data_IF_406954389129
#
_entry.id   IF_406954389129
#
_cell.length_a   1.000
_cell.length_b   1.000
_cell.length_c   1.000
_cell.angle_alpha   90.00
_cell.angle_beta   90.00
_cell.angle_gamma   90.00
#
_symmetry.space_group_name_H-M   'P 1'
#
loop_
_entity.id
_entity.type
_entity.pdbx_description
1 polymer ?
#
# COMPACT_ATOMS: atom_id res chain seq x y z
N UNK A 1 10.17 -0.79 -3.62
CA UNK A 1 10.13 -0.90 -2.44
C UNK A 1 9.42 -1.52 -1.52
N UNK A 2 7.53 -1.61 -1.85
CA UNK A 2 6.75 -2.48 -1.65
C UNK A 2 6.66 -3.71 -2.08
N UNK A 3 6.84 -3.90 -3.65
CA UNK A 3 6.40 -4.96 -4.06
C UNK A 3 8.09 -5.75 -4.33
N UNK A 4 8.73 -4.80 -3.54
CA UNK A 4 10.41 -5.05 -3.74
C UNK A 4 10.86 -6.03 -1.91
N UNK A 5 9.90 -5.83 -1.32
CA UNK A 5 10.42 -5.96 0.34
C UNK A 5 10.17 -7.21 0.41
N UNK A 6 10.98 -8.03 1.17
CA UNK A 6 11.11 -9.59 2.13
C UNK A 6 9.55 -9.93 2.31
N UNK A 7 8.80 -8.40 3.02
CA UNK A 7 7.68 -9.00 3.24
C UNK A 7 6.49 -8.92 2.52
N UNK A 8 6.58 -7.95 1.21
CA UNK A 8 6.02 -9.07 -0.15
C UNK A 8 6.12 -10.62 -0.41
N UNK A 9 7.47 -10.62 -0.80
CA UNK A 9 7.60 -12.00 -0.59
C UNK A 9 7.50 -13.46 0.01
N UNK A 10 7.56 -12.88 1.05
CA UNK A 10 6.97 -13.53 2.71
C UNK A 10 5.20 -13.94 2.04
N UNK A 11 4.55 -13.62 1.15
CA UNK A 11 2.91 -13.00 1.12
C UNK A 11 2.24 -12.36 2.09
N UNK A 12 2.92 -11.56 3.21
CA UNK A 12 2.32 -10.82 3.92
C UNK A 12 2.26 -9.76 4.01
N UNK A 13 2.16 -9.14 2.83
CA UNK A 13 1.76 -7.76 2.35
C UNK A 13 0.69 -8.29 0.56
N UNK A 14 -0.33 -6.95 1.04
CA UNK A 14 -1.34 -7.05 0.21
C UNK A 14 -1.43 -5.04 -0.36
N UNK A 15 -1.63 -5.21 -1.41
CA UNK A 15 -1.44 -3.36 -2.43
C UNK A 15 -2.41 -2.91 -2.88
N UNK A 16 -2.81 -1.89 -2.34
CA UNK A 16 -4.12 -1.13 -3.32
C UNK A 16 -4.11 0.20 -3.38
N UNK A 17 -4.45 0.63 -4.36
CA UNK A 17 -4.28 1.88 -5.29
C UNK A 17 -5.02 2.28 -5.08
N UNK A 18 -5.69 3.97 -4.26
CA UNK A 18 -6.64 4.75 -5.25
C UNK A 18 -6.60 5.92 -5.38
N UNK A 19 -7.38 5.96 -6.64
CA UNK A 19 -6.29 7.57 -7.48
C UNK A 19 -7.38 8.42 -7.41
N UNK A 20 -7.24 9.71 -7.53
CA UNK A 20 -7.50 10.60 -6.97
C UNK A 20 -9.11 10.96 -8.00
N UNK A 21 -9.39 10.08 -8.92
CA UNK A 21 -10.65 9.80 -9.61
C UNK A 21 -11.43 8.58 -9.03
N UNK A 22 -11.24 8.21 -7.91
CA UNK A 22 -12.06 7.43 -7.16
C UNK A 22 -11.83 6.03 -8.10
N UNK A 23 -11.03 5.71 -8.90
CA UNK A 23 -10.67 4.06 -8.98
C UNK A 23 -9.70 3.50 -8.25
N UNK A 24 -9.87 2.29 -7.90
CA UNK A 24 -9.34 1.18 -6.52
C UNK A 24 -8.91 0.00 -7.48
N UNK A 25 -7.86 0.26 -7.55
CA UNK A 25 -6.92 -0.88 -7.64
C UNK A 25 -6.12 -1.61 -6.94
N UNK A 26 -6.67 -3.16 -7.49
CA UNK A 26 -5.76 -4.41 -6.08
C UNK A 26 -4.08 -4.32 -7.20
N UNK A 27 -3.13 -4.86 -6.35
CA UNK A 27 -2.18 -5.49 -7.07
C UNK A 27 -1.58 -6.85 -6.10
N UNK A 28 -1.73 -7.57 -7.53
CA UNK A 28 -1.43 -8.63 -6.66
C UNK A 28 -0.10 -9.12 -6.15
N UNK A 29 0.18 -9.69 -5.28
CA UNK A 29 1.75 -9.76 -5.16
C UNK A 29 2.56 -10.33 -5.59
N UNK A 30 2.81 -11.02 -6.85
CA UNK A 30 3.25 -11.57 -7.55
C UNK A 30 3.59 -10.18 -8.95
N UNK A 31 2.74 -9.32 -8.70
CA UNK A 31 2.68 -8.42 -10.48
C UNK A 31 4.38 -7.50 -10.01
N UNK A 32 5.24 -7.55 -11.03
CA UNK A 32 6.72 -6.97 -11.29
C UNK A 32 6.12 -5.69 -11.93
N UNK A 33 6.77 -4.54 -10.84
CA UNK A 33 5.97 -3.06 -11.70
C UNK A 33 7.67 -2.85 -12.31
N UNK A 34 7.63 -2.58 -13.88
CA UNK A 34 8.55 -1.79 -14.68
C UNK A 34 9.03 -0.73 -13.91
N UNK A 35 10.32 -0.77 -14.13
CA UNK A 35 11.34 -0.13 -13.14
C UNK A 35 11.45 1.65 -14.05
N UNK A 36 10.87 1.64 -14.95
CA UNK A 36 11.19 2.69 -16.23
C UNK A 36 9.51 3.29 -15.84
N UNK A 37 9.72 4.24 -16.14
CA UNK A 37 8.85 5.25 -15.84
C UNK A 37 8.18 5.18 -16.69
N UNK A 38 8.10 5.37 -18.20
CA UNK A 38 7.41 5.22 -19.57
C UNK A 38 6.92 4.03 -19.46
N UNK A 39 7.26 2.47 -19.40
CA UNK A 39 6.47 1.36 -18.92
C UNK A 39 5.52 1.40 -17.98
N UNK A 40 5.69 1.81 -16.50
CA UNK A 40 5.07 2.11 -15.79
C UNK A 40 3.73 3.32 -16.27
N UNK A 41 3.70 3.92 -17.26
CA UNK A 41 2.57 4.98 -17.75
C UNK A 41 1.75 3.99 -18.58
N UNK A 42 2.86 3.04 -19.57
CA UNK A 42 2.03 2.40 -20.82
C UNK A 42 1.02 1.21 -19.93
N UNK A 43 2.07 0.61 -18.85
CA UNK A 43 1.06 -0.42 -18.23
C UNK A 43 -0.17 0.44 -17.12
N UNK A 44 -0.19 1.29 -16.56
CA UNK A 44 -1.41 1.96 -15.95
C UNK A 44 -2.15 2.51 -17.03
N UNK A 45 -1.74 2.67 -18.25
CA UNK A 45 -2.68 3.36 -19.21
C UNK A 45 -3.43 2.11 -19.69
N UNK A 46 -2.89 0.86 -20.05
CA UNK A 46 -3.33 -0.30 -20.34
C UNK A 46 -4.58 -1.03 -19.06
N UNK A 47 -3.87 -1.20 -18.05
CA UNK A 47 -4.98 -0.91 -16.86
C UNK A 47 -6.16 -0.68 -16.76
N UNK A 48 -6.58 1.10 -17.19
CA UNK A 48 -7.34 2.01 -16.75
C UNK A 48 -8.08 1.64 -17.75
N UNK A 49 -7.75 1.31 -19.27
CA UNK A 49 -8.31 1.20 -20.59
C UNK A 49 -9.06 -0.30 -20.41
N UNK A 50 -8.18 -1.52 -19.77
CA UNK A 50 -8.86 -3.03 -20.29
C UNK A 50 -9.45 -3.40 -18.31
N UNK A 51 -9.81 -2.58 -17.61
CA UNK A 51 -9.41 -2.49 -16.20
C UNK A 51 -8.94 -3.72 -16.00
N UNK A 52 -7.98 -4.34 -16.24
CA UNK A 52 -6.96 -5.67 -15.83
C UNK A 52 -6.02 -5.84 -16.66
N UNK A 53 -4.90 -6.38 -15.89
CA UNK A 53 -3.85 -6.68 -16.77
C UNK A 53 -3.95 -8.34 -16.18
N UNK A 54 -3.32 -9.26 -17.27
CA UNK A 54 -3.25 -10.13 -17.01
C UNK A 54 -1.28 -10.85 -17.27
N UNK A 55 -1.30 -11.77 -16.43
CA UNK A 55 -0.07 -12.48 -16.79
C UNK A 55 0.15 -12.81 -18.01
N UNK A 56 1.86 -12.74 -18.79
CA UNK A 56 1.53 -12.99 -20.01
C UNK A 56 2.21 -14.74 -20.46
N UNK A 57 2.07 -15.38 -19.28
CA UNK A 57 2.33 -17.03 -18.93
C UNK A 57 0.76 -17.42 -17.89
N UNK A 58 -0.06 -16.75 -18.14
CA UNK A 58 -1.23 -17.38 -17.45
C UNK A 58 -2.68 -16.67 -17.09
N UNK A 59 -3.46 -16.96 -16.85
CA UNK A 59 -4.82 -16.69 -16.87
C UNK A 59 -4.81 -15.48 -15.82
N UNK A 60 -3.82 -15.69 -14.80
CA UNK A 60 -3.91 -14.87 -13.84
C UNK A 60 -3.78 -13.46 -13.78
N UNK A 61 -4.86 -12.50 -13.44
CA UNK A 61 -4.48 -10.99 -12.88
C UNK A 61 -3.95 -10.65 -12.56
N UNK A 62 -3.09 -9.76 -12.80
CA UNK A 62 -1.32 -9.05 -11.87
C UNK A 62 -2.29 -7.69 -11.22
N UNK A 63 -2.74 -7.04 -12.36
CA UNK A 63 -3.60 -5.68 -11.53
C UNK A 63 -5.09 -6.03 -12.34
N UNK A 64 -5.86 -5.41 -11.09
CA UNK A 64 -7.43 -5.50 -11.15
C UNK A 64 -7.89 -3.94 -10.70
N UNK A 65 -8.73 -3.18 -12.18
CA UNK A 65 -9.97 -2.44 -11.16
C UNK A 65 -10.92 -3.07 -10.53
N UNK A 66 -10.95 -2.90 -8.93
CA UNK A 66 -12.03 -3.28 -8.21
C UNK A 66 -12.70 -2.17 -7.93
N UNK A 67 -13.79 -2.59 -7.55
CA UNK A 67 -15.34 -1.77 -6.59
C UNK A 67 -14.87 -1.20 -5.71
N UNK A 68 -15.45 0.01 -5.03
CA UNK A 68 -15.17 0.74 -4.12
C UNK A 68 -16.18 0.27 -2.92
N UNK A 69 -16.31 0.81 -1.70
CA UNK A 69 -15.60 1.08 -0.81
C UNK A 69 -14.24 0.00 -0.80
N UNK A 70 -13.00 1.06 -0.24
CA UNK A 70 -12.21 -0.15 -0.37
C UNK A 70 -11.89 -1.34 1.14
N UNK A 71 -12.90 -0.61 2.02
CA UNK A 71 -13.07 -1.43 2.99
C UNK A 71 -14.19 -2.59 2.58
N UNK A 72 -14.85 -2.88 1.62
CA UNK A 72 -15.31 -4.54 1.39
C UNK A 72 -14.20 -5.47 0.94
N UNK A 73 -13.35 -4.86 1.07
CA UNK A 73 -12.01 -5.68 0.41
C UNK A 73 -10.95 -6.45 1.66
N UNK A 74 -11.28 -5.74 2.80
CA UNK A 74 -10.55 -5.77 3.91
C UNK A 74 -10.97 -7.01 4.69
N UNK A 75 -9.81 -8.08 5.62
CA UNK A 75 -10.47 -8.87 6.61
C UNK A 75 -11.05 -8.06 7.55
N UNK A 76 -11.93 -9.01 8.07
CA UNK A 76 -12.52 -8.68 9.32
C UNK A 76 -10.95 -8.39 10.65
N UNK A 77 -11.69 -7.34 11.28
CA UNK A 77 -10.65 -7.28 12.66
C UNK A 77 -9.46 -5.97 12.04
N UNK A 78 -9.24 -5.86 10.57
CA UNK A 78 -8.40 -5.12 10.05
C UNK A 78 -8.41 -3.47 10.88
N UNK A 79 -7.06 -2.97 11.76
CA UNK A 79 -7.04 -1.91 11.90
C UNK A 79 -6.98 -0.93 10.81
N UNK A 80 -7.54 0.48 10.60
CA UNK A 80 -6.94 1.37 9.66
C UNK A 80 -6.38 2.49 10.63
N UNK A 81 -4.95 2.55 9.19
CA UNK A 81 -4.23 3.77 10.09
C UNK A 81 -4.11 4.94 9.58
N UNK A 82 -4.16 5.99 9.00
CA UNK A 82 -3.50 6.90 8.17
C UNK A 82 -2.24 7.39 8.74
N UNK A 83 -1.57 7.79 7.46
CA UNK A 83 -0.33 8.36 7.92
C UNK A 83 -0.20 9.57 7.30
N UNK A 84 -0.09 10.72 8.30
CA UNK A 84 0.19 12.19 8.30
C UNK A 84 1.31 12.89 8.93
N UNK A 85 2.48 13.60 8.53
CA UNK A 85 2.71 14.38 9.14
C UNK A 85 2.54 15.50 10.50
N UNK A 86 1.66 15.63 10.37
CA UNK A 86 0.60 16.63 11.36
C UNK A 86 0.06 15.64 12.41
N UNK A 87 0.04 13.85 12.05
CA UNK A 87 -0.54 13.27 13.02
C UNK A 87 0.27 12.81 14.32
N UNK A 88 -0.60 12.06 14.99
CA UNK A 88 0.25 11.74 16.37
C UNK A 88 1.67 10.98 16.46
N UNK A 89 2.52 11.58 16.90
CA UNK A 89 4.38 11.10 16.69
C UNK A 89 4.24 9.41 17.75
N UNK A 90 4.59 8.70 16.61
CA UNK A 90 4.97 7.61 16.89
C UNK A 90 6.49 7.21 17.09
N UNK A 91 6.90 7.28 18.21
CA UNK A 91 8.55 6.84 18.44
C UNK A 91 9.28 5.97 17.94
N UNK A 92 8.68 4.93 17.79
CA UNK A 92 8.62 3.54 17.53
C UNK A 92 7.59 2.54 16.44
N UNK A 93 7.94 2.54 15.03
CA UNK A 93 7.10 2.13 14.24
C UNK A 93 6.77 0.43 14.04
N UNK A 94 7.28 -0.16 15.21
CA UNK A 94 7.51 -1.37 15.31
C UNK A 94 5.81 -1.51 16.93
N UNK A 95 5.77 -0.46 17.23
CA UNK A 95 4.68 -0.34 18.11
C UNK A 95 3.19 -0.28 17.67
N UNK A 96 3.38 -0.25 16.17
CA UNK A 96 2.43 0.07 15.37
C UNK A 96 1.94 -1.60 14.47
N UNK A 97 3.35 -2.48 14.96
CA UNK A 97 3.20 -3.86 14.16
C UNK A 97 2.09 -5.15 15.38
N UNK A 98 1.12 -5.03 15.03
CA UNK A 98 -0.07 -5.92 15.42
C UNK A 98 0.88 -7.69 15.59
N UNK A 99 0.26 -8.39 16.73
CA UNK A 99 0.88 -10.02 16.87
C UNK A 99 0.31 -10.55 15.65
N UNK A 100 -0.75 -10.71 15.18
CA UNK A 100 -1.72 -11.88 14.76
C UNK A 100 -3.12 -11.09 14.06
N UNK A 101 -3.22 -9.70 14.16
CA UNK A 101 -4.36 -8.88 13.64
C UNK A 101 -4.12 -8.61 12.02
N UNK A 102 -4.77 -8.28 11.13
CA UNK A 102 -3.90 -7.63 9.63
C UNK A 102 -4.31 -5.98 10.49
N UNK A 103 -3.74 -5.65 9.59
CA UNK A 103 -3.26 -3.64 9.75
C UNK A 103 -3.47 -3.07 8.33
N UNK A 104 -4.41 -2.19 8.50
CA UNK A 104 -4.48 -1.03 6.89
C UNK A 104 -3.61 0.17 7.24
N UNK A 105 -1.84 0.19 6.61
CA UNK A 105 -1.67 1.59 6.24
C UNK A 105 -1.87 2.03 5.15
N UNK A 106 -2.70 3.87 5.20
CA UNK A 106 -3.03 4.37 4.13
C UNK A 106 -2.13 5.54 4.44
N UNK A 107 -1.20 5.84 3.27
CA UNK A 107 -0.44 6.47 2.74
C UNK A 107 -0.59 7.43 1.70
N UNK A 108 -0.34 8.62 1.82
CA UNK A 108 -0.48 9.47 0.63
C UNK A 108 0.55 9.41 -0.42
N UNK A 109 0.22 9.47 -2.00
CA UNK A 109 1.05 9.18 -3.06
C UNK A 109 0.69 10.45 -4.04
N UNK A 110 0.31 11.49 -3.55
CA UNK A 110 0.23 12.79 -4.07
C UNK A 110 1.66 13.32 -3.88
N UNK A 111 1.64 14.77 -4.52
CA UNK A 111 2.54 15.37 -4.50
C UNK A 111 2.35 16.81 -3.35
N UNK A 112 1.06 16.99 -2.93
CA UNK A 112 0.82 18.00 -1.43
C UNK A 112 -0.52 17.62 -1.20
N UNK A 113 -0.76 17.86 -0.09
CA UNK A 113 -2.25 17.46 0.87
C UNK A 113 -2.10 16.55 1.64
N UNK A 114 -3.17 16.40 2.42
CA UNK A 114 -3.23 15.79 3.69
C UNK A 114 -4.38 13.75 3.29
N UNK A 115 -4.06 13.08 3.97
CA UNK A 115 -4.38 11.94 3.57
C UNK A 115 -6.04 12.16 4.48
N UNK A 116 -6.94 12.30 3.82
CA UNK A 116 -8.38 12.31 4.51
C UNK A 116 -8.60 11.38 4.12
N UNK A 117 -9.66 10.07 4.87
CA UNK A 117 -10.61 8.97 4.45
C UNK A 117 -11.13 9.04 5.50
N UNK A 118 -12.53 8.61 5.52
CA UNK A 118 -13.48 8.20 6.17
C UNK A 118 -13.40 6.92 7.03
N UNK A 119 -12.52 6.37 6.78
CA UNK A 119 -12.53 4.28 7.09
C UNK A 119 -11.41 4.45 7.97
N UNK A 120 -10.08 5.42 8.24
CA UNK A 120 -9.23 5.64 9.36
C UNK A 120 -9.29 5.93 10.36
N UNK A 121 -8.99 4.81 11.57
CA UNK A 121 -9.39 5.47 12.59
C UNK A 121 -8.36 6.06 13.76
N UNK A 122 -7.40 5.97 13.40
CA UNK A 122 -6.01 6.83 13.81
C UNK A 122 -5.32 7.89 12.86
N UNK A 123 -4.75 8.64 12.70
CA UNK A 123 -3.53 9.38 12.03
C UNK A 123 -2.70 9.77 12.96
N UNK A 124 -1.50 8.75 12.31
CA UNK A 124 0.05 9.15 12.97
C UNK A 124 0.93 9.53 12.21
N UNK A 125 2.33 9.94 12.76
CA UNK A 125 3.13 10.22 12.20
C UNK A 125 4.38 9.79 12.59
N UNK A 126 5.40 9.18 11.53
CA UNK A 126 6.28 7.88 11.71
C UNK A 126 8.02 8.91 11.83
N UNK A 127 7.85 9.95 11.65
CA UNK A 127 8.64 11.25 11.89
C UNK A 127 8.98 12.36 11.86
N UNK A 128 9.73 13.07 12.36
CA UNK A 128 9.59 14.62 12.62
C UNK A 128 10.49 15.74 11.71
N UNK A 129 10.34 14.36 10.59
CA UNK A 129 11.14 15.39 9.28
C UNK A 129 9.62 14.80 8.24
N UNK A 130 9.05 15.42 7.36
CA UNK A 130 8.34 15.34 6.51
C UNK A 130 8.71 14.13 5.22
N UNK A 131 8.42 13.36 4.99
CA UNK A 131 8.98 11.92 4.53
C UNK A 131 8.23 11.95 3.27
N UNK A 132 9.12 11.38 2.31
CA UNK A 132 8.48 11.16 0.60
C UNK A 132 7.82 9.18 1.05
N UNK A 133 6.46 9.46 -0.01
CA UNK A 133 5.63 8.19 0.14
C UNK A 133 6.88 7.68 0.17
N UNK A 134 7.38 6.77 -0.71
CA UNK A 134 8.41 5.80 -1.20
C UNK A 134 9.06 5.46 0.61
N UNK A 135 9.90 6.84 1.23
CA UNK A 135 10.63 6.32 2.22
C UNK A 135 9.27 5.33 3.47
N UNK A 136 8.04 6.43 3.63
CA UNK A 136 7.33 6.05 4.60
C UNK A 136 6.73 4.54 4.26
N UNK A 137 6.95 3.90 3.02
CA UNK A 137 6.41 2.80 2.63
C UNK A 137 7.90 1.50 3.35
N UNK A 138 8.83 2.35 2.51
CA UNK A 138 9.75 1.12 3.00
C UNK A 138 9.87 1.31 4.52
N UNK A 139 10.10 2.27 5.14
CA UNK A 139 10.24 1.93 7.06
C UNK A 139 8.89 1.13 7.79
N UNK A 140 7.79 1.23 6.86
CA UNK A 140 6.57 0.56 7.39
C UNK A 140 7.21 -1.07 7.18
N UNK A 141 7.19 -1.45 5.63
CA UNK A 141 8.08 -2.64 5.61
C UNK A 141 9.21 -3.57 6.45
N UNK A 142 10.10 -2.45 6.37
CA UNK A 142 11.09 -3.35 7.63
C UNK A 142 10.85 -3.14 8.89
N UNK A 143 9.72 -2.42 9.15
CA UNK A 143 9.26 -2.16 11.23
C UNK A 143 8.61 -4.04 11.03
N UNK A 144 7.44 -4.04 9.93
CA UNK A 144 7.04 -5.00 9.80
C UNK A 144 7.79 -6.49 9.64
N UNK A 145 9.00 -6.64 8.74
CA UNK A 145 9.59 -7.80 8.84
C UNK A 145 10.55 -8.00 10.15
N UNK A 146 11.27 -6.96 10.72
CA UNK A 146 11.62 -7.09 12.13
C UNK A 146 10.49 -7.83 13.27
N UNK A 147 9.43 -7.18 12.91
CA UNK A 147 8.85 -7.96 13.95
C UNK A 147 8.06 -9.36 14.07
N UNK A 148 7.93 -9.87 12.74
CA UNK A 148 7.43 -10.96 12.15
C UNK A 148 8.66 -11.73 11.96
N UNK A 149 9.69 -11.38 11.93
CA UNK A 149 11.29 -12.27 11.62
C UNK A 149 11.62 -12.17 10.37
N UNK A 150 10.85 -11.58 9.51
CA UNK A 150 11.12 -12.13 8.01
C UNK A 150 12.46 -11.31 7.52
N UNK A 151 12.79 -11.80 6.60
CA UNK A 151 14.56 -11.87 6.31
C UNK A 151 14.66 -12.09 4.79
#
# INVERSE_FOLDING_TARGET
>A
MLLDSPLNRAGLLQVYIHTQRNVLIEVNPQTRIPRTFPRFCGLMVQLLHKLSVRAADGPQKLLKVIKNPLTDHLPVGCVKISTSFTGDIVPCVRDLVPSHDPVLFVVGAFAHGSVNVDYTERCISISQYPLSAALTCAKLCTAFEEVWGVQ
#
